data_IF_112244510199
#
_entry.id   IF_112244510199
#
_cell.length_a   1.000
_cell.length_b   1.000
_cell.length_c   1.000
_cell.angle_alpha   90.00
_cell.angle_beta   90.00
_cell.angle_gamma   90.00
#
_symmetry.space_group_name_H-M   'P 1'
#
loop_
_entity.id
_entity.type
_entity.pdbx_description
1 polymer ?
#
# COMPACT_ATOMS: atom_id res chain seq x y z
N UNK A 1 -0.25 -24.05 -20.75
CA UNK A 1 -1.10 -22.93 -19.82
C UNK A 1 0.19 -21.96 -19.97
N UNK A 2 0.19 -20.73 -20.30
CA UNK A 2 1.22 -19.64 -20.50
C UNK A 2 0.83 -19.23 -18.73
N UNK A 3 1.57 -18.72 -18.03
CA UNK A 3 1.55 -18.47 -16.62
C UNK A 3 1.21 -17.27 -16.75
N UNK A 4 0.50 -16.78 -15.84
CA UNK A 4 -0.60 -14.81 -15.60
C UNK A 4 1.16 -14.16 -15.55
N UNK A 5 2.14 -14.07 -15.05
CA UNK A 5 3.59 -13.56 -15.46
C UNK A 5 3.97 -13.58 -16.72
N UNK A 6 4.05 -14.70 -17.71
CA UNK A 6 4.46 -14.76 -19.03
C UNK A 6 3.39 -13.41 -20.39
N UNK A 7 1.97 -13.70 -19.36
CA UNK A 7 1.21 -12.84 -20.27
C UNK A 7 1.39 -11.11 -19.67
N UNK A 8 1.64 -10.73 -18.78
CA UNK A 8 1.95 -10.10 -18.23
C UNK A 8 3.30 -9.03 -18.97
N UNK A 9 4.33 -10.20 -18.88
CA UNK A 9 5.33 -9.37 -19.27
C UNK A 9 5.06 -9.31 -21.57
N UNK A 10 4.65 -10.55 -21.48
CA UNK A 10 4.10 -10.37 -23.32
C UNK A 10 3.43 -9.25 -23.15
N UNK A 11 2.33 -8.49 -22.27
CA UNK A 11 1.07 -7.90 -22.62
C UNK A 11 1.75 -6.05 -23.06
N UNK A 12 1.16 -5.83 -24.16
CA UNK A 12 1.56 -4.21 -24.52
C UNK A 12 1.00 -2.85 -23.81
N UNK A 13 1.73 -2.43 -22.82
CA UNK A 13 1.26 -1.85 -21.73
C UNK A 13 1.64 0.04 -23.59
N UNK A 14 2.24 0.03 -24.20
CA UNK A 14 2.55 1.31 -24.95
C UNK A 14 1.29 1.41 -25.93
N UNK A 15 0.70 -0.05 -26.48
CA UNK A 15 -0.60 0.34 -27.14
C UNK A 15 -2.08 0.91 -26.13
N UNK A 16 -2.30 0.53 -24.97
CA UNK A 16 -3.43 1.46 -24.16
C UNK A 16 -3.04 2.63 -23.91
N UNK A 17 -3.87 3.90 -24.53
CA UNK A 17 -3.76 5.17 -24.39
C UNK A 17 -3.74 5.58 -22.84
N UNK A 18 -5.12 4.97 -22.34
CA UNK A 18 -4.67 4.56 -20.58
C UNK A 18 -4.07 4.78 -19.60
N UNK A 19 -3.40 3.78 -20.23
CA UNK A 19 -1.83 3.40 -19.58
C UNK A 19 -0.94 4.53 -20.11
N UNK A 20 -0.92 4.75 -20.93
CA UNK A 20 0.04 5.92 -21.25
C UNK A 20 -0.04 7.70 -20.76
N UNK A 21 -1.53 7.58 -20.60
CA UNK A 21 -1.79 9.08 -19.54
C UNK A 21 -1.61 8.93 -18.50
N UNK A 22 -1.52 7.68 -17.78
CA UNK A 22 -1.10 7.41 -16.73
C UNK A 22 0.09 7.71 -16.48
N UNK A 23 1.20 7.22 -17.40
CA UNK A 23 2.91 7.32 -17.45
C UNK A 23 3.19 8.94 -17.73
N UNK A 24 2.23 9.79 -18.12
CA UNK A 24 2.89 11.15 -18.50
C UNK A 24 2.78 11.50 -17.08
N UNK A 25 1.62 11.53 -16.28
CA UNK A 25 1.77 12.05 -14.61
C UNK A 25 3.05 11.59 -13.62
N UNK A 26 3.14 10.19 -14.19
CA UNK A 26 4.46 9.78 -13.43
C UNK A 26 5.83 10.30 -13.68
N UNK A 27 6.19 10.85 -14.79
CA UNK A 27 7.21 11.46 -15.26
C UNK A 27 7.47 12.92 -15.12
N UNK A 28 6.41 13.38 -14.98
CA UNK A 28 5.96 15.15 -13.89
C UNK A 28 6.62 14.84 -12.81
N UNK A 29 6.68 13.73 -11.66
CA UNK A 29 6.48 13.73 -10.24
C UNK A 29 7.84 13.45 -9.88
N UNK A 30 8.52 12.52 -11.13
CA UNK A 30 9.85 11.91 -10.71
C UNK A 30 11.36 12.70 -10.59
N UNK A 31 12.41 12.70 -9.78
CA UNK A 31 14.07 12.58 -10.27
C UNK A 31 14.36 10.96 -10.41
N UNK A 32 15.02 11.30 -11.40
CA UNK A 32 15.53 10.16 -11.92
C UNK A 32 15.79 8.70 -11.83
N UNK A 33 16.04 8.61 -10.18
CA UNK A 33 16.82 7.48 -9.72
C UNK A 33 15.36 6.14 -9.11
N UNK A 34 14.44 6.47 -9.14
CA UNK A 34 13.17 5.67 -8.83
C UNK A 34 12.19 5.41 -10.20
N UNK A 35 12.64 5.63 -11.14
CA UNK A 35 11.32 5.23 -12.18
C UNK A 35 11.29 3.74 -12.26
N UNK A 36 12.37 3.05 -12.48
CA UNK A 36 12.01 1.54 -12.64
C UNK A 36 11.11 0.49 -12.20
N UNK A 37 11.16 0.85 -10.32
CA UNK A 37 9.98 0.53 -9.34
C UNK A 37 9.02 1.09 -9.38
N UNK A 38 8.89 2.55 -9.61
CA UNK A 38 7.65 2.80 -10.03
C UNK A 38 6.89 2.56 -11.23
N UNK A 39 7.24 2.26 -12.42
CA UNK A 39 6.98 1.67 -13.43
C UNK A 39 6.44 0.42 -13.44
N UNK A 40 7.00 -0.25 -12.75
CA UNK A 40 6.97 -1.97 -12.87
C UNK A 40 5.23 -1.85 -11.98
N UNK A 41 5.63 -0.67 -10.41
CA UNK A 41 4.06 -0.84 -9.82
C UNK A 41 3.05 -0.19 -10.43
N UNK A 42 3.15 0.53 -11.15
CA UNK A 42 2.13 0.93 -12.64
C UNK A 42 1.50 0.35 -13.24
N UNK A 43 2.44 -0.68 -13.73
CA UNK A 43 2.40 -1.94 -14.91
C UNK A 43 1.32 -2.83 -13.86
N UNK A 44 1.75 -3.02 -13.07
CA UNK A 44 1.46 -4.15 -12.02
C UNK A 44 -0.47 -3.91 -11.70
N UNK A 45 -0.33 -2.30 -11.56
CA UNK A 45 -1.64 -1.66 -11.10
C UNK A 45 -2.45 -1.78 -11.84
N UNK A 46 -2.05 -1.33 -12.99
CA UNK A 46 -2.73 -1.58 -14.04
C UNK A 46 -3.32 -2.93 -14.88
N UNK A 47 -2.77 -3.55 -15.02
CA UNK A 47 -3.20 -5.06 -15.20
C UNK A 47 -3.74 -5.78 -14.62
N UNK A 48 -3.90 -5.85 -13.07
CA UNK A 48 -4.59 -5.82 -11.57
C UNK A 48 -6.34 -5.44 -12.54
N UNK A 49 -5.99 -4.03 -12.76
CA UNK A 49 -7.26 -3.74 -12.77
C UNK A 49 -7.99 -3.58 -13.94
N UNK A 50 -7.87 -3.84 -15.31
CA UNK A 50 -8.10 -3.89 -16.37
C UNK A 50 -8.13 -5.18 -17.43
N UNK A 51 -6.97 -5.95 -16.57
CA UNK A 51 -6.85 -7.64 -17.49
C UNK A 51 -6.83 -8.26 -16.73
N UNK A 52 -6.19 -9.33 -15.67
CA UNK A 52 -6.21 -9.88 -14.72
C UNK A 52 -5.51 -9.73 -13.26
N UNK A 53 -6.08 -10.15 -12.56
CA UNK A 53 -5.39 -10.20 -11.22
C UNK A 53 -3.71 -10.63 -11.05
N UNK A 54 -2.90 -10.13 -10.72
CA UNK A 54 -1.63 -11.00 -10.42
C UNK A 54 -0.66 -10.09 -8.83
N UNK A 55 -0.27 -11.01 -8.51
CA UNK A 55 0.10 -11.08 -7.23
C UNK A 55 1.51 -10.36 -7.51
N UNK A 56 1.51 -8.85 -6.70
CA UNK A 56 3.34 -8.43 -6.81
C UNK A 56 4.49 -9.37 -6.59
N UNK A 57 4.54 -9.79 -4.99
CA UNK A 57 4.68 -10.91 -4.31
C UNK A 57 5.43 -11.59 -5.14
N UNK A 58 4.42 -12.49 -5.37
CA UNK A 58 4.74 -13.55 -6.69
C UNK A 58 5.49 -13.05 -8.03
N UNK A 59 4.70 -12.56 -8.38
CA UNK A 59 5.92 -11.89 -9.57
C UNK A 59 6.92 -11.35 -9.79
N UNK A 60 7.76 -10.39 -8.09
CA UNK A 60 8.96 -10.32 -7.83
C UNK A 60 9.80 -11.55 -7.75
N UNK A 61 8.92 -12.68 -7.14
CA UNK A 61 9.67 -14.18 -6.63
C UNK A 61 10.31 -15.15 -8.43
N UNK A 62 9.26 -14.96 -9.16
CA UNK A 62 9.34 -15.02 -10.65
C UNK A 62 10.12 -14.75 -11.06
N UNK A 63 10.33 -13.31 -11.54
CA UNK A 63 11.39 -12.71 -11.59
C UNK A 63 12.37 -12.53 -11.55
N UNK A 64 13.11 -12.71 -9.98
CA UNK A 64 13.83 -13.48 -9.69
C UNK A 64 14.77 -14.98 -9.39
N UNK A 65 13.94 -15.35 -9.88
CA UNK A 65 14.33 -16.58 -10.31
C UNK A 65 15.06 -17.10 -11.36
N UNK A 66 15.90 -17.44 -11.45
CA UNK A 66 16.77 -17.87 -11.93
C UNK A 66 16.09 -18.99 -13.35
N UNK A 67 15.38 -18.83 -14.26
CA UNK A 67 14.66 -19.37 -15.17
C UNK A 67 15.20 -20.58 -15.97
N UNK A 68 14.89 -21.60 -15.09
CA UNK A 68 15.25 -23.21 -15.28
C UNK A 68 14.64 -23.44 -16.87
N UNK A 69 15.13 -23.70 -17.73
CA UNK A 69 14.54 -24.38 -19.03
C UNK A 69 13.31 -25.25 -18.49
N UNK A 70 12.22 -25.27 -18.74
CA UNK A 70 10.66 -26.14 -18.20
C UNK A 70 11.08 -27.37 -18.26
N UNK A 71 10.89 -28.28 -16.98
CA UNK A 71 10.92 -29.28 -16.58
C UNK A 71 10.45 -29.79 -15.49
N UNK A 72 8.98 -30.83 -16.08
CA UNK A 72 7.96 -30.78 -15.05
C UNK A 72 8.29 -31.83 -13.77
N UNK A 73 8.25 -31.06 -12.52
CA UNK A 73 8.04 -32.56 -11.55
C UNK A 73 7.32 -31.65 -10.14
N UNK A 74 6.56 -32.67 -9.91
CA UNK A 74 5.84 -31.79 -8.68
C UNK A 74 5.86 -32.73 -7.14
N UNK A 75 6.62 -32.29 -6.29
CA UNK A 75 7.11 -32.39 -5.29
C UNK A 75 6.52 -31.97 -3.81
N UNK A 76 5.89 -32.55 -3.04
CA UNK A 76 5.31 -31.78 -1.59
C UNK A 76 6.62 -31.98 -0.28
N UNK A 77 6.74 -31.04 0.50
CA UNK A 77 6.36 -31.49 1.81
C UNK A 77 6.46 -29.91 2.94
N UNK A 78 5.86 -29.38 3.43
CA UNK A 78 5.54 -29.12 4.76
C UNK A 78 6.39 -29.00 5.89
N UNK A 79 6.33 -28.13 6.93
CA UNK A 79 6.90 -27.95 8.39
C UNK A 79 7.65 -27.12 9.07
N UNK A 80 7.32 -25.89 9.28
CA UNK A 80 7.57 -25.62 10.97
C UNK A 80 8.91 -25.89 11.53
N UNK A 81 9.30 -24.63 12.46
CA UNK A 81 9.91 -25.28 13.91
C UNK A 81 10.42 -23.88 14.13
N UNK A 82 9.61 -23.07 14.97
CA UNK A 82 10.38 -22.95 16.31
C UNK A 82 11.45 -21.60 16.37
N UNK A 83 11.88 -20.75 16.71
CA UNK A 83 11.91 -19.83 17.75
C UNK A 83 13.16 -19.56 18.31
N UNK A 84 14.30 -18.94 18.37
CA UNK A 84 14.94 -18.82 19.65
C UNK A 84 14.71 -17.28 19.90
N UNK A 85 14.29 -16.91 20.85
CA UNK A 85 14.46 -16.08 21.90
C UNK A 85 16.01 -15.66 22.60
N UNK A 86 16.84 -14.65 22.78
CA UNK A 86 17.79 -14.16 23.57
C UNK A 86 17.86 -12.25 23.23
N UNK A 87 17.27 -11.89 24.34
CA UNK A 87 17.38 -10.53 24.31
C UNK A 87 18.22 -9.77 24.89
N UNK A 88 19.33 -8.79 24.63
CA UNK A 88 19.85 -7.96 25.37
C UNK A 88 19.68 -6.59 24.20
N UNK A 89 19.56 -5.28 24.60
CA UNK A 89 19.93 -4.25 24.38
C UNK A 89 19.16 -3.56 23.06
N UNK A 90 18.51 -2.75 23.16
CA UNK A 90 17.76 -1.78 22.12
C UNK A 90 18.48 -1.28 20.98
N UNK A 91 18.12 -0.69 20.50
CA UNK A 91 17.90 0.35 19.31
C UNK A 91 17.12 0.17 18.16
N UNK A 92 15.86 0.95 17.83
CA UNK A 92 15.40 1.49 16.54
C UNK A 92 16.16 0.45 15.64
N UNK A 93 14.90 -0.44 15.54
CA UNK A 93 14.42 -1.16 14.03
C UNK A 93 13.41 -1.86 13.73
N UNK A 94 12.14 -0.92 13.78
CA UNK A 94 10.94 -1.29 13.24
C UNK A 94 10.88 -3.03 12.77
N UNK A 95 10.83 -3.53 12.98
CA UNK A 95 11.13 -4.91 12.32
C UNK A 95 9.79 -5.15 11.96
N UNK A 96 9.69 -5.27 10.51
CA UNK A 96 8.18 -5.14 9.95
C UNK A 96 7.62 -6.53 10.04
N UNK A 97 6.58 -6.17 10.94
CA UNK A 97 5.42 -7.10 11.01
C UNK A 97 4.84 -7.76 10.48
N UNK A 98 4.05 -8.74 9.84
CA UNK A 98 3.01 -8.83 9.24
C UNK A 98 1.37 -8.78 9.79
N UNK A 99 0.64 -8.60 8.71
CA UNK A 99 -0.27 -8.20 8.97
C UNK A 99 -1.31 -9.28 10.32
N UNK A 100 -0.80 -10.61 10.21
CA UNK A 100 -1.71 -11.82 11.21
C UNK A 100 -0.52 -11.58 12.47
N UNK A 101 1.04 -10.91 12.75
CA UNK A 101 1.24 -10.72 13.47
C UNK A 101 0.71 -9.17 14.51
N UNK A 102 0.55 -8.20 13.78
CA UNK A 102 -0.43 -7.46 14.24
C UNK A 102 -1.72 -7.31 15.00
N UNK A 103 -2.32 -7.95 14.04
CA UNK A 103 -4.30 -8.50 14.47
C UNK A 103 -3.46 -9.34 15.71
N UNK A 104 -3.01 -10.20 16.59
CA UNK A 104 -2.24 -11.12 17.22
C UNK A 104 -2.08 -10.08 18.16
N UNK A 105 -1.25 -8.71 18.15
CA UNK A 105 -0.80 -8.01 18.86
C UNK A 105 -2.20 -7.11 19.48
N UNK A 106 -2.87 -6.45 18.85
CA UNK A 106 -4.08 -6.10 18.96
C UNK A 106 -5.28 -6.86 19.97
N UNK A 107 -5.27 -8.10 19.22
CA UNK A 107 -6.11 -9.01 20.53
C UNK A 107 -5.67 -9.52 21.91
N UNK A 108 -4.08 -9.53 21.51
CA UNK A 108 -3.58 -9.84 22.93
C UNK A 108 -3.85 -8.18 23.90
N UNK A 109 -4.07 -7.21 23.12
CA UNK A 109 -3.57 -5.92 23.86
C UNK A 109 -2.29 -5.50 23.72
N UNK A 110 -1.60 -5.76 23.28
CA UNK A 110 -0.29 -5.69 23.30
C UNK A 110 0.52 -4.47 21.98
N UNK A 111 0.80 -3.28 22.16
CA UNK A 111 1.76 -2.29 22.04
C UNK A 111 2.16 -2.63 20.40
N UNK A 112 1.56 -1.90 19.19
CA UNK A 112 2.00 -2.28 17.81
C UNK A 112 3.16 -1.36 17.88
N UNK A 113 4.13 -2.02 17.51
CA UNK A 113 5.94 -1.18 16.84
C UNK A 113 5.54 -0.45 16.07
N UNK A 114 6.17 0.78 16.72
CA UNK A 114 6.11 2.34 15.66
C UNK A 114 4.75 2.87 15.79
N UNK A 115 3.61 3.10 16.28
CA UNK A 115 2.64 3.58 16.71
C UNK A 115 2.96 4.32 17.75
N UNK A 116 3.34 6.06 17.34
CA UNK A 116 3.24 6.76 18.69
C UNK A 116 1.93 7.18 18.96
N UNK A 117 1.92 6.80 20.94
CA UNK A 117 0.88 7.43 21.14
C UNK A 117 0.53 8.83 21.56
N UNK A 118 -0.62 9.55 20.84
CA UNK A 118 -0.82 11.09 20.97
C UNK A 118 -1.72 10.81 22.35
N UNK A 119 -1.07 11.76 23.23
CA UNK A 119 -1.59 12.29 24.26
C UNK A 119 -2.91 12.70 24.08
N UNK A 120 -4.08 12.29 23.53
CA UNK A 120 -5.43 12.90 23.15
C UNK A 120 -6.12 13.03 24.17
N UNK A 121 -6.20 14.25 25.23
CA UNK A 121 -7.29 14.40 26.42
C UNK A 121 -8.51 15.20 25.42
N UNK A 122 -9.90 14.40 26.46
CA UNK A 122 -10.96 15.00 25.78
C UNK A 122 -11.09 16.52 26.43
N UNK A 123 -11.26 17.91 25.59
CA UNK A 123 -11.83 18.87 25.95
C UNK A 123 -13.28 19.33 26.29
N UNK A 124 -13.44 19.18 27.47
CA UNK A 124 -15.03 19.28 27.55
C UNK A 124 -14.87 20.69 27.55
N UNK A 125 -14.21 22.02 26.95
CA UNK A 125 -14.22 23.34 27.22
C UNK A 125 -15.66 23.47 26.69
N UNK A 126 -16.48 24.51 27.05
CA UNK A 126 -17.47 25.43 26.39
C UNK A 126 -17.02 25.84 24.97
N UNK A 127 -17.59 25.55 23.87
CA UNK A 127 -17.68 26.20 22.76
C UNK A 127 -17.54 27.93 22.62
N UNK A 128 -16.52 28.27 22.11
CA UNK A 128 -16.07 29.82 21.56
C UNK A 128 -17.32 30.16 21.16
N UNK A 129 -18.15 31.14 22.22
CA UNK A 129 -19.69 31.55 21.37
C UNK A 129 -19.38 32.35 20.16
N UNK A 130 -20.09 32.65 19.21
CA UNK A 130 -20.08 33.28 17.90
C UNK A 130 -19.85 35.25 17.96
N UNK A 131 -18.93 35.08 17.84
CA UNK A 131 -19.20 36.93 17.53
C UNK A 131 -19.50 37.37 16.42
N UNK A 132 -19.97 36.59 15.86
CA UNK A 132 -19.83 37.21 13.96
C UNK A 132 -21.68 37.97 14.18
N UNK A 133 -21.55 39.03 13.52
CA UNK A 133 -22.88 39.93 13.05
C UNK A 133 -23.69 39.02 12.75
N UNK A 134 -25.33 38.68 12.53
CA UNK A 134 -26.06 38.12 11.62
C UNK A 134 -26.36 38.93 10.55
N UNK A 135 -25.79 38.69 9.15
CA UNK A 135 -26.32 39.06 7.86
C UNK A 135 -27.84 39.29 8.22
N UNK A 136 -28.67 40.12 7.49
CA UNK A 136 -29.67 40.22 7.51
C UNK A 136 -30.45 39.66 6.09
N UNK A 137 -31.24 39.24 5.72
CA UNK A 137 -31.67 38.98 4.28
C UNK A 137 -32.24 39.96 4.23
N UNK A 138 -32.31 40.22 2.63
CA UNK A 138 -33.17 41.50 1.87
C UNK A 138 -34.11 41.52 2.05
N UNK A 139 -35.30 40.62 2.77
CA UNK A 139 -35.98 40.90 3.15
C UNK A 139 -36.32 41.35 4.36
N UNK A 140 -35.59 40.99 5.22
CA UNK A 140 -35.94 41.43 6.53
C UNK A 140 -35.35 43.36 6.82
N UNK A 141 -35.25 43.78 5.57
CA UNK A 141 -34.72 45.50 5.87
C UNK A 141 -35.83 46.06 5.04
N UNK A 142 -36.54 45.59 4.72
CA UNK A 142 -37.39 45.95 3.36
C UNK A 142 -38.77 46.84 4.27
N UNK A 143 -38.85 48.36 4.12
CA UNK A 143 -39.85 49.05 5.08
C UNK A 143 -41.23 48.28 4.34
N UNK A 144 -41.77 47.83 5.38
CA UNK A 144 -43.60 47.63 5.15
C UNK A 144 -44.29 48.52 4.21
#
# INVERSE_FOLDING_TARGET
MDSVFSRFESYNFESDPRFMDGMKTLKKTTDKSGEENQLLDLKLFFYNRFVEPIDRSSYRRWSSAPHPPSTITPEHKDQTGLQSEDQTRGACVASQLSFAEVMRLVQEGKEVPGVTKVDVHASNQSPTPSQMERRQKPWETAPS
#
